data_IF_189793028383
#
_entry.id   IF_189793028383
#
_cell.length_a   1.000
_cell.length_b   1.000
_cell.length_c   1.000
_cell.angle_alpha   90.00
_cell.angle_beta   90.00
_cell.angle_gamma   90.00
#
_symmetry.space_group_name_H-M   'P 1'
#
loop_
_entity.id
_entity.type
_entity.pdbx_description
1 polymer ?
#
# COMPACT_ATOMS: atom_id res chain seq x y z
N UNK A 1 -15.63 -20.72 -24.90
CA UNK A 1 -14.89 -22.33 -24.07
C UNK A 1 -15.10 -21.95 -22.47
N UNK A 2 -15.50 -22.14 -21.71
CA UNK A 2 -16.19 -22.79 -20.52
C UNK A 2 -15.37 -22.79 -19.33
N UNK A 3 -14.86 -21.40 -18.72
CA UNK A 3 -13.67 -21.56 -17.75
C UNK A 3 -13.48 -22.57 -16.94
N UNK A 4 -14.93 -23.10 -16.47
CA UNK A 4 -15.05 -24.37 -15.29
C UNK A 4 -14.75 -25.35 -16.34
N UNK A 5 -14.02 -25.47 -17.63
CA UNK A 5 -13.82 -26.78 -17.99
C UNK A 5 -12.27 -26.85 -17.87
N UNK A 6 -11.89 -25.72 -17.99
CA UNK A 6 -10.29 -25.20 -17.62
C UNK A 6 -9.82 -25.50 -16.00
N UNK A 7 -10.40 -25.44 -15.54
CA UNK A 7 -10.45 -25.49 -14.20
C UNK A 7 -10.16 -27.18 -13.66
N UNK A 8 -11.14 -27.41 -14.51
CA UNK A 8 -10.96 -29.08 -13.89
C UNK A 8 -9.60 -29.68 -14.11
N UNK A 9 -8.75 -29.09 -15.43
CA UNK A 9 -7.82 -29.92 -15.70
C UNK A 9 -6.51 -29.39 -15.00
N UNK A 10 -6.58 -28.32 -13.91
CA UNK A 10 -5.38 -28.15 -12.98
C UNK A 10 -5.39 -29.39 -11.65
N UNK A 11 -6.39 -29.65 -11.62
CA UNK A 11 -5.71 -30.76 -9.97
C UNK A 11 -6.21 -30.18 -9.05
N UNK A 12 -6.89 -28.74 -8.77
CA UNK A 12 -7.18 -28.48 -7.54
C UNK A 12 -8.14 -28.99 -7.25
N UNK A 13 -8.33 -29.23 -5.41
CA UNK A 13 -9.30 -29.84 -4.72
C UNK A 13 -10.80 -28.80 -5.15
N UNK A 14 -12.00 -29.42 -5.11
CA UNK A 14 -13.17 -28.88 -5.39
C UNK A 14 -12.90 -27.95 -4.26
N UNK A 15 -13.19 -26.93 -4.43
CA UNK A 15 -13.99 -25.74 -2.99
C UNK A 15 -15.00 -26.06 -2.13
N UNK A 16 -15.04 -26.28 -1.62
CA UNK A 16 -15.55 -26.43 -0.09
C UNK A 16 -16.48 -25.67 0.20
N UNK A 17 -17.91 -26.24 -0.87
CA UNK A 17 -18.59 -24.79 -0.97
C UNK A 17 -19.55 -25.33 0.64
N UNK A 18 -20.02 -23.62 1.60
CA UNK A 18 -20.40 -24.39 2.70
C UNK A 18 -21.87 -24.75 2.36
N UNK A 19 -22.52 -25.68 3.20
CA UNK A 19 -23.86 -26.03 3.28
C UNK A 19 -24.66 -25.04 2.96
N UNK A 20 -25.85 -25.33 2.72
CA UNK A 20 -26.84 -24.62 2.26
C UNK A 20 -27.38 -23.49 3.80
N UNK A 21 -27.22 -24.31 5.50
CA UNK A 21 -27.31 -23.74 6.46
C UNK A 21 -26.60 -22.60 6.74
N UNK A 22 -24.96 -22.65 6.29
CA UNK A 22 -23.87 -21.79 6.74
C UNK A 22 -24.08 -20.53 5.17
N UNK A 23 -24.48 -20.75 4.26
CA UNK A 23 -25.16 -19.59 3.31
C UNK A 23 -26.07 -18.96 3.60
N UNK A 24 -27.51 -19.74 4.50
CA UNK A 24 -28.65 -18.72 4.68
C UNK A 24 -27.97 -18.11 6.06
N UNK A 25 -27.59 -18.15 6.83
CA UNK A 25 -26.77 -17.63 8.15
C UNK A 25 -25.69 -16.93 7.78
N UNK A 26 -25.18 -16.47 6.64
CA UNK A 26 -24.31 -15.58 5.89
C UNK A 26 -24.87 -14.38 5.22
N UNK A 27 -25.66 -14.92 4.60
CA UNK A 27 -26.58 -14.12 4.03
C UNK A 27 -27.62 -13.28 5.30
N UNK A 28 -28.40 -14.11 5.86
CA UNK A 28 -28.89 -13.09 7.11
C UNK A 28 -27.94 -11.95 8.23
N UNK A 29 -26.45 -12.86 8.33
CA UNK A 29 -25.90 -11.71 8.48
C UNK A 29 -25.99 -10.77 8.07
N UNK A 30 -24.98 -10.79 6.49
CA UNK A 30 -25.20 -9.30 5.60
C UNK A 30 -26.23 -8.72 5.23
N UNK A 31 -27.73 -9.13 5.60
CA UNK A 31 -29.11 -8.90 5.86
C UNK A 31 -28.95 -7.79 7.05
N UNK A 32 -28.84 -8.38 7.76
CA UNK A 32 -28.83 -7.83 9.93
C UNK A 32 -27.73 -6.81 9.57
N UNK A 33 -26.71 -6.76 8.94
CA UNK A 33 -25.50 -5.91 9.19
C UNK A 33 -25.46 -4.68 8.22
N UNK A 34 -25.52 -4.69 6.91
CA UNK A 34 -26.30 -4.59 6.09
C UNK A 34 -27.64 -3.63 5.77
N UNK A 35 -27.80 -2.75 7.03
CA UNK A 35 -29.25 -1.95 6.96
C UNK A 35 -28.32 -0.67 5.80
N UNK A 36 -28.57 -0.97 4.10
CA UNK A 36 -28.54 0.27 3.60
C UNK A 36 -28.59 1.51 4.00
N UNK A 37 -27.71 2.54 4.60
CA UNK A 37 -28.06 3.11 4.70
C UNK A 37 -28.55 4.12 3.41
N UNK A 38 -29.57 4.60 3.24
CA UNK A 38 -30.24 5.33 2.15
C UNK A 38 -28.88 6.06 1.77
N UNK A 39 -28.18 5.97 0.90
CA UNK A 39 -27.43 7.03 0.01
C UNK A 39 -27.82 8.00 0.30
N UNK A 40 -27.26 8.84 0.66
CA UNK A 40 -27.93 10.71 0.69
C UNK A 40 -28.03 11.09 -0.79
N UNK A 41 -29.11 11.70 -1.60
CA UNK A 41 -28.79 12.10 -3.34
C UNK A 41 -27.83 12.24 -3.12
N UNK A 42 -27.15 12.09 -4.32
CA UNK A 42 -25.70 12.29 -4.61
C UNK A 42 -25.69 13.84 -5.18
N UNK A 43 -26.30 14.58 -5.28
CA UNK A 43 -26.46 16.09 -5.21
C UNK A 43 -26.59 16.35 -4.14
N UNK A 44 -27.45 16.17 -3.15
CA UNK A 44 -27.30 16.67 -1.64
C UNK A 44 -26.29 16.22 -1.09
N UNK A 45 -25.72 15.57 -1.64
CA UNK A 45 -24.21 14.82 -0.85
C UNK A 45 -23.10 15.89 -1.39
N UNK A 46 -23.04 16.37 -2.27
CA UNK A 46 -21.92 16.63 -3.03
C UNK A 46 -22.23 18.46 -2.53
N UNK A 47 -23.39 18.80 -2.50
CA UNK A 47 -23.63 20.02 -2.30
C UNK A 47 -23.47 20.09 -0.26
N UNK A 48 -23.63 19.12 0.37
CA UNK A 48 -22.88 19.23 2.04
C UNK A 48 -21.71 19.32 2.37
N UNK A 49 -21.07 18.34 1.34
CA UNK A 49 -19.56 18.17 1.17
C UNK A 49 -18.75 19.49 1.12
N UNK A 50 -19.75 20.15 -0.18
CA UNK A 50 -18.90 21.17 -0.90
C UNK A 50 -18.90 22.41 0.36
N UNK A 51 -20.14 22.85 1.07
CA UNK A 51 -20.72 24.00 1.98
C UNK A 51 -20.05 23.08 3.18
N UNK A 52 -19.52 22.19 3.62
CA UNK A 52 -18.42 21.73 4.62
C UNK A 52 -16.86 21.96 4.30
N UNK A 53 -16.42 22.08 2.98
CA UNK A 53 -14.88 22.15 2.25
C UNK A 53 -14.78 23.88 2.53
N UNK A 54 -16.34 24.45 2.25
CA UNK A 54 -16.11 26.25 2.73
C UNK A 54 -15.94 26.62 3.76
N UNK A 55 -16.75 25.50 4.33
CA UNK A 55 -16.51 26.50 6.50
C UNK A 55 -14.99 26.14 6.85
N UNK A 56 -14.60 24.85 6.43
CA UNK A 56 -13.18 24.25 6.90
C UNK A 56 -12.15 25.06 6.51
N UNK A 57 -12.25 25.83 5.07
CA UNK A 57 -11.46 26.46 4.07
C UNK A 57 -11.28 28.09 5.00
N UNK A 58 -12.60 28.59 5.55
CA UNK A 58 -12.90 29.78 6.08
C UNK A 58 -11.80 29.82 7.81
N UNK A 59 -11.41 28.88 7.96
CA UNK A 59 -11.31 28.65 9.24
C UNK A 59 -9.81 28.23 9.36
N UNK A 60 -9.40 27.71 8.20
CA UNK A 60 -8.09 27.21 8.22
C UNK A 60 -6.88 27.93 8.62
N UNK A 61 -6.59 27.08 9.11
CA UNK A 61 -5.05 28.22 9.85
C UNK A 61 -3.39 26.93 9.23
N UNK A 62 -2.37 27.73 8.69
CA UNK A 62 -1.46 26.75 8.65
C UNK A 62 -0.18 27.42 9.49
N UNK A 63 -0.71 26.39 10.64
CA UNK A 63 0.76 26.30 11.73
C UNK A 63 0.85 25.09 12.06
N UNK A 64 2.03 25.07 13.31
CA UNK A 64 2.39 23.90 13.82
C UNK A 64 1.36 22.70 13.66
N UNK A 65 0.21 22.88 14.27
CA UNK A 65 -0.62 21.48 14.36
C UNK A 65 -1.00 21.05 13.14
N UNK A 66 -1.10 22.07 11.86
CA UNK A 66 -1.97 21.49 10.63
C UNK A 66 -0.70 21.07 10.06
N UNK A 67 0.46 21.51 9.77
CA UNK A 67 1.83 20.67 9.37
C UNK A 67 1.76 19.44 9.84
N UNK A 68 1.87 19.43 11.19
CA UNK A 68 2.11 17.88 12.00
C UNK A 68 1.43 16.95 11.54
N UNK A 69 0.05 17.51 11.57
CA UNK A 69 -1.02 16.46 11.17
C UNK A 69 -1.07 16.31 9.40
N UNK A 70 -0.31 16.64 8.70
CA UNK A 70 -0.28 16.48 7.00
C UNK A 70 1.04 15.65 6.92
N UNK A 71 2.13 16.02 7.94
CA UNK A 71 3.25 14.95 7.96
C UNK A 71 3.04 13.85 8.41
N UNK A 72 2.24 13.57 9.55
CA UNK A 72 2.01 12.61 9.79
C UNK A 72 1.38 11.51 9.12
N UNK A 73 0.37 11.88 8.45
CA UNK A 73 -0.36 11.40 7.31
C UNK A 73 0.20 11.23 5.87
N UNK A 74 1.22 11.88 5.47
CA UNK A 74 1.53 11.65 4.19
C UNK A 74 3.09 11.61 3.89
N UNK A 75 3.65 11.42 5.40
CA UNK A 75 4.94 10.59 5.48
C UNK A 75 5.47 9.60 6.55
N UNK A 76 6.39 8.90 6.52
CA UNK A 76 6.64 8.01 7.31
C UNK A 76 7.43 8.46 9.11
N UNK A 77 7.71 9.74 8.86
CA UNK A 77 7.96 10.83 10.05
C UNK A 77 8.23 12.21 9.79
N UNK A 78 8.42 12.88 10.79
CA UNK A 78 9.01 14.46 10.79
C UNK A 78 9.29 14.80 11.65
N UNK A 79 10.74 15.34 12.04
CA UNK A 79 11.44 15.89 12.49
C UNK A 79 10.70 17.47 13.07
N UNK A 80 11.65 17.93 14.21
CA UNK A 80 11.04 19.32 14.25
C UNK A 80 11.10 20.50 13.27
N UNK A 81 12.65 20.37 12.68
CA UNK A 81 13.37 20.83 11.57
C UNK A 81 12.03 20.74 10.08
N UNK A 82 11.79 19.37 10.14
CA UNK A 82 10.67 19.77 8.56
C UNK A 82 9.66 20.38 9.07
N UNK A 83 8.94 20.26 10.33
CA UNK A 83 7.82 21.12 10.58
C UNK A 83 8.28 22.42 10.24
N UNK A 84 8.85 23.14 10.80
CA UNK A 84 9.36 24.21 10.66
C UNK A 84 9.76 24.78 9.42
N UNK A 85 10.23 24.12 8.85
CA UNK A 85 10.80 24.07 7.02
C UNK A 85 9.13 24.11 6.53
N UNK A 86 8.40 23.26 6.43
CA UNK A 86 7.06 22.93 5.75
C UNK A 86 6.30 24.35 6.62
N UNK A 87 5.99 24.84 8.09
CA UNK A 87 5.64 25.65 8.15
C UNK A 87 5.94 27.26 7.61
N UNK A 88 6.60 27.79 6.88
CA UNK A 88 7.57 28.40 6.53
C UNK A 88 7.32 28.39 5.15
N UNK A 89 7.47 27.25 4.66
CA UNK A 89 6.74 27.04 2.74
C UNK A 89 5.39 27.55 2.52
N UNK A 90 4.25 27.62 3.76
CA UNK A 90 2.87 27.99 3.26
C UNK A 90 2.76 26.49 2.90
N UNK A 91 1.13 26.25 2.94
CA UNK A 91 0.30 25.37 2.23
C UNK A 91 0.37 24.88 1.40
N UNK A 92 0.10 25.59 0.39
CA UNK A 92 0.62 25.55 -1.14
C UNK A 92 1.80 24.43 -1.69
N UNK A 93 2.88 25.61 -1.63
CA UNK A 93 4.15 24.58 -1.89
C UNK A 93 4.25 23.15 -1.15
N UNK A 94 4.57 23.47 0.24
CA UNK A 94 3.63 22.27 0.94
C UNK A 94 3.44 21.39 -0.03
N UNK A 95 1.99 21.33 0.04
CA UNK A 95 1.36 20.19 -0.73
C UNK A 95 1.93 19.80 -2.28
N UNK A 96 1.96 20.85 -2.66
CA UNK A 96 3.49 20.52 -4.39
C UNK A 96 4.44 19.67 -3.79
N UNK A 97 5.65 20.06 -2.99
CA UNK A 97 6.31 19.13 -2.65
C UNK A 97 6.71 18.09 -2.10
N UNK A 98 5.23 17.77 -1.40
CA UNK A 98 5.19 16.49 -0.84
C UNK A 98 4.61 15.23 -2.23
N UNK A 99 3.83 16.22 -2.58
CA UNK A 99 3.02 15.08 -4.23
C UNK A 99 3.69 14.94 -5.33
N UNK A 100 5.16 16.09 -5.49
CA UNK A 100 5.94 15.70 -6.51
C UNK A 100 6.63 14.90 -6.90
N UNK A 101 6.48 13.92 -7.92
CA UNK A 101 7.59 13.21 -8.33
C UNK A 101 8.85 12.91 -7.65
N UNK A 102 9.42 11.93 -7.06
CA UNK A 102 10.79 11.86 -6.72
C UNK A 102 11.38 11.33 -7.69
N UNK A 103 12.86 11.77 -8.23
CA UNK A 103 13.63 11.01 -9.04
C UNK A 103 13.55 8.85 -8.37
N UNK A 104 13.30 8.01 -9.14
CA UNK A 104 13.28 6.56 -8.82
C UNK A 104 14.60 6.84 -8.24
N UNK A 105 14.94 5.97 -6.94
CA UNK A 105 16.15 5.85 -6.40
C UNK A 105 16.71 4.50 -7.01
N UNK A 106 18.16 4.79 -7.05
CA UNK A 106 19.03 3.50 -7.21
C UNK A 106 18.82 2.28 -6.53
N UNK A 107 18.59 1.67 -7.02
CA UNK A 107 18.48 -0.27 -6.73
C UNK A 107 19.48 -0.60 -5.83
N UNK A 108 18.88 -1.39 -4.65
CA UNK A 108 19.86 -2.01 -3.30
C UNK A 108 20.71 -2.84 -4.15
N UNK A 109 21.15 -3.04 -5.59
CA UNK A 109 21.98 -3.86 -6.16
C UNK A 109 21.71 -4.56 -7.72
N UNK A 110 23.08 -4.67 -8.03
CA UNK A 110 22.62 -4.76 -9.55
C UNK A 110 21.93 -6.13 -10.17
N UNK A 111 22.07 -6.96 -9.25
CA UNK A 111 21.03 -8.09 -9.05
C UNK A 111 19.78 -8.03 -9.20
N UNK A 112 19.03 -6.60 -9.12
CA UNK A 112 17.50 -6.38 -9.79
C UNK A 112 17.59 -6.46 -10.60
N UNK A 113 18.10 -6.24 -11.87
CA UNK A 113 18.17 -6.56 -13.51
C UNK A 113 18.77 -7.81 -13.85
N UNK A 114 18.99 -9.01 -13.29
CA UNK A 114 19.20 -10.22 -13.12
C UNK A 114 18.56 -11.38 -13.83
N UNK A 115 18.19 -11.90 -14.63
CA UNK A 115 17.51 -13.14 -14.77
C UNK A 115 17.30 -14.18 -14.06
N UNK A 116 16.05 -14.72 -14.18
CA UNK A 116 15.60 -15.48 -13.05
C UNK A 116 16.08 -16.84 -13.50
N UNK A 117 16.72 -17.43 -12.89
CA UNK A 117 17.41 -18.84 -13.12
C UNK A 117 16.14 -19.94 -13.46
N UNK A 118 16.59 -20.77 -14.38
CA UNK A 118 15.52 -21.78 -14.91
C UNK A 118 15.93 -22.68 -13.95
N UNK A 119 14.52 -22.60 -12.56
CA UNK A 119 14.47 -23.79 -11.70
C UNK A 119 14.44 -25.30 -11.61
N UNK A 120 14.23 -25.78 -13.25
CA UNK A 120 14.08 -26.60 -13.89
C UNK A 120 14.96 -27.90 -14.05
N UNK A 121 16.24 -26.95 -14.73
CA UNK A 121 18.09 -27.50 -14.75
C UNK A 121 18.50 -27.64 -13.51
N UNK A 122 18.10 -26.82 -12.66
CA UNK A 122 19.09 -26.87 -11.48
C UNK A 122 19.54 -27.90 -10.73
N UNK A 123 20.77 -28.71 -10.38
CA UNK A 123 21.00 -29.45 -9.07
C UNK A 123 20.58 -29.30 -7.75
N UNK A 124 20.22 -29.89 -6.94
CA UNK A 124 19.90 -29.94 -5.79
C UNK A 124 20.70 -28.80 -4.50
N UNK A 125 22.05 -29.15 -4.82
CA UNK A 125 22.87 -28.07 -4.25
C UNK A 125 22.88 -26.84 -4.95
N UNK A 126 22.92 -26.56 -6.41
CA UNK A 126 22.81 -25.10 -6.98
C UNK A 126 21.38 -24.28 -6.36
N UNK A 127 20.50 -25.10 -6.06
CA UNK A 127 19.04 -24.49 -5.65
C UNK A 127 19.14 -23.82 -4.59
N UNK A 128 19.97 -24.71 -3.48
CA UNK A 128 20.46 -24.29 -1.84
C UNK A 128 21.40 -22.98 -2.16
N UNK A 129 22.46 -23.17 -2.66
CA UNK A 129 23.24 -21.93 -2.96
C UNK A 129 22.25 -20.92 -3.69
N UNK A 130 21.68 -20.59 -4.30
CA UNK A 130 20.83 -19.82 -5.23
C UNK A 130 19.79 -18.93 -3.67
N UNK A 131 19.35 -20.38 -3.29
CA UNK A 131 18.33 -20.06 -2.46
C UNK A 131 19.34 -19.07 -1.02
N UNK A 132 20.64 -19.36 -0.49
CA UNK A 132 21.26 -18.70 0.41
C UNK A 132 21.37 -17.20 -0.17
N UNK A 133 21.93 -16.99 -1.47
CA UNK A 133 22.26 -15.86 -2.29
C UNK A 133 20.82 -14.91 -2.04
N UNK A 134 19.42 -15.24 -2.63
CA UNK A 134 17.95 -14.76 -2.36
C UNK A 134 18.00 -14.26 -1.03
N UNK A 135 18.28 -14.93 0.24
CA UNK A 135 18.31 -14.56 0.98
C UNK A 135 19.34 -13.60 1.94
N UNK A 136 20.22 -13.47 1.10
CA UNK A 136 20.95 -12.53 1.75
C UNK A 136 20.53 -11.39 0.50
N UNK A 137 19.91 -10.99 -0.59
CA UNK A 137 19.41 -9.62 -1.53
C UNK A 137 18.79 -9.58 -0.46
N UNK A 138 17.39 -10.47 -0.10
CA UNK A 138 16.01 -9.91 0.82
C UNK A 138 16.35 -9.08 1.98
N UNK A 139 17.38 -9.51 2.71
CA UNK A 139 18.23 -8.68 3.93
C UNK A 139 18.68 -7.33 3.40
N UNK A 140 19.29 -7.33 2.11
CA UNK A 140 20.38 -5.82 1.41
C UNK A 140 18.73 -5.10 1.17
N UNK A 141 17.58 -6.03 0.26
CA UNK A 141 16.46 -4.82 0.07
C UNK A 141 15.47 -4.57 1.22
N UNK A 142 15.61 -5.04 2.52
CA UNK A 142 14.94 -4.74 3.47
C UNK A 142 15.41 -3.63 4.21
N UNK A 143 17.07 -3.61 4.19
CA UNK A 143 17.99 -2.69 4.70
C UNK A 143 17.93 -1.40 3.51
N UNK A 144 17.82 -1.40 2.60
CA UNK A 144 17.72 -0.15 1.52
C UNK A 144 16.72 -0.02 2.22
N UNK A 145 15.57 -0.46 1.78
CA UNK A 145 14.16 0.15 2.16
C UNK A 145 13.85 0.76 3.60
N UNK A 146 14.47 -0.07 4.51
CA UNK A 146 14.45 0.87 5.98
C UNK A 146 15.21 2.22 5.98
N UNK A 147 16.42 2.22 5.55
CA UNK A 147 16.93 3.41 4.94
C UNK A 147 16.59 4.55 4.21
N UNK A 148 15.67 4.54 3.31
CA UNK A 148 15.16 4.95 2.68
C UNK A 148 13.79 5.48 3.72
N UNK A 149 12.74 4.87 4.27
CA UNK A 149 11.78 5.37 4.90
C UNK A 149 12.69 6.41 6.03
N UNK A 150 13.87 6.13 6.68
CA UNK A 150 14.03 6.88 7.66
C UNK A 150 14.84 8.07 6.49
N UNK A 151 15.57 8.38 6.18
CA UNK A 151 16.48 9.07 4.80
C UNK A 151 15.30 10.44 4.39
N UNK A 152 14.03 9.31 3.79
CA UNK A 152 13.67 10.33 2.45
C UNK A 152 11.77 10.75 3.06
N UNK A 153 12.00 11.93 4.62
CA UNK A 153 10.59 12.04 4.82
C UNK A 153 10.07 13.46 4.24
N UNK A 154 10.50 13.39 2.87
CA UNK A 154 9.75 14.52 2.66
C UNK A 154 8.74 14.42 1.47
N UNK A 155 8.12 13.10 1.33
CA UNK A 155 7.54 12.80 0.11
C UNK A 155 6.50 12.36 0.31
N UNK A 156 5.59 11.98 -0.20
CA UNK A 156 4.39 10.31 0.28
C UNK A 156 5.03 9.15 -0.90
N UNK A 157 5.90 9.10 -1.59
CA UNK A 157 6.01 8.29 -1.65
C UNK A 157 6.71 6.85 -1.07
N UNK A 158 7.30 6.50 0.33
CA UNK A 158 7.70 5.65 1.07
C UNK A 158 6.14 5.09 1.99
N UNK A 159 5.43 6.06 2.19
CA UNK A 159 4.31 6.12 2.49
C UNK A 159 3.18 5.22 2.00
N UNK A 160 3.27 5.67 0.53
CA UNK A 160 2.16 5.00 -0.77
C UNK A 160 3.18 3.46 -0.74
N UNK A 161 3.69 3.06 -0.85
CA UNK A 161 4.81 2.04 -1.17
C UNK A 161 4.14 1.04 0.20
N UNK A 162 4.87 1.52 1.22
CA UNK A 162 3.88 1.34 2.87
C UNK A 162 2.68 0.63 2.49
N UNK A 163 1.84 1.12 2.07
CA UNK A 163 0.56 1.21 2.08
C UNK A 163 0.29 0.01 1.40
N UNK A 164 0.78 0.30 -0.38
CA UNK A 164 0.31 -0.95 -1.09
C UNK A 164 0.89 -2.05 -1.00
N UNK A 165 2.42 -2.16 -0.38
CA UNK A 165 3.06 -3.26 0.28
C UNK A 165 2.16 -3.89 1.34
N UNK A 166 1.13 -3.43 2.19
CA UNK A 166 0.12 -4.19 2.55
C UNK A 166 -0.94 -4.94 2.08
N UNK A 167 -1.57 -3.59 0.92
CA UNK A 167 -2.24 -4.72 0.06
C UNK A 167 -2.10 -6.09 -0.54
N UNK A 168 -0.68 -5.84 -1.26
CA UNK A 168 -0.30 -6.73 -2.08
C UNK A 168 0.79 -7.16 -1.82
N UNK A 169 1.30 -7.66 -0.32
CA UNK A 169 2.21 -8.59 0.00
C UNK A 169 1.82 -9.94 -0.53
N UNK A 170 2.77 -10.64 -0.93
CA UNK A 170 2.95 -12.06 -0.63
C UNK A 170 3.78 -11.87 0.66
N UNK A 171 3.93 -13.45 1.00
CA UNK A 171 4.78 -13.54 1.90
C UNK A 171 6.21 -14.28 1.49
N UNK A 172 7.32 -13.73 1.31
CA UNK A 172 8.29 -14.44 0.72
C UNK A 172 8.63 -15.94 1.09
N UNK A 173 7.94 -16.52 2.39
CA UNK A 173 7.75 -17.42 2.75
C UNK A 173 6.90 -18.50 2.25
N UNK A 174 6.21 -18.24 1.13
CA UNK A 174 5.32 -18.83 0.38
C UNK A 174 5.30 -18.65 -0.98
N UNK A 175 5.93 -18.49 -1.31
CA UNK A 175 7.01 -18.37 -3.22
C UNK A 175 7.89 -19.27 -3.05
N UNK A 176 8.56 -20.10 -2.11
CA UNK A 176 9.94 -20.43 -2.61
C UNK A 176 9.34 -21.77 -1.79
#
# INVERSE_FOLDING_TARGET
>A
MNLSAKIKKIGFPNPILPDDESRSLHENLIKKNWTYRKQPNPETFLKQRSESIDQISRNFVWDFSSVTHLLKRATIGASINDINYFINQGFEDSIIHILTDQELPSPPGDWVEEDIPNWNVLSSEQRQEIIQVYHNRMKTLQKWWAQRMIGDFSNITEMMTLFWHNYFASAYSKVF
#
